data_IF_646844535399
#
_entry.id   IF_646844535399
#
_cell.length_a   1.000
_cell.length_b   1.000
_cell.length_c   1.000
_cell.angle_alpha   90.00
_cell.angle_beta   90.00
_cell.angle_gamma   90.00
#
_symmetry.space_group_name_H-M   'P 1'
#
loop_
_entity.id
_entity.type
_entity.pdbx_description
1 polymer ?
#
# COMPACT_ATOMS: atom_id res chain seq x y z
N UNK A 1 -10.17 12.96 0.46
CA UNK A 1 -9.81 12.00 1.78
C UNK A 1 -8.32 12.24 1.73
N UNK A 2 -8.30 12.26 2.68
CA UNK A 2 -6.55 11.62 2.82
C UNK A 2 -6.27 10.36 4.37
N UNK A 3 -5.52 9.80 3.40
CA UNK A 3 -4.65 8.66 4.06
C UNK A 3 -3.51 9.01 4.51
N UNK A 4 -3.13 7.82 5.46
CA UNK A 4 -1.97 8.63 6.14
C UNK A 4 -1.19 6.55 6.63
N UNK A 5 -0.02 6.39 5.78
CA UNK A 5 0.46 5.38 6.25
C UNK A 5 1.77 5.93 7.38
N UNK A 6 1.37 5.27 8.52
CA UNK A 6 2.56 5.42 9.35
C UNK A 6 3.61 4.33 9.59
N UNK A 7 4.41 4.20 9.38
CA UNK A 7 5.64 2.84 9.42
C UNK A 7 5.70 3.20 10.87
N UNK A 8 5.74 1.77 11.86
CA UNK A 8 5.70 1.80 13.38
C UNK A 8 7.34 0.88 13.56
N UNK A 9 7.47 -0.44 12.32
CA UNK A 9 8.77 -1.21 12.54
C UNK A 9 9.48 -1.38 11.06
N UNK A 10 10.38 -1.01 11.40
CA UNK A 10 11.13 -0.98 9.96
C UNK A 10 12.33 -2.43 10.25
N UNK A 11 12.34 -3.48 8.94
CA UNK A 11 12.92 -5.01 9.54
C UNK A 11 13.89 -4.69 8.76
N UNK A 12 14.92 -5.34 8.26
CA UNK A 12 15.42 -5.76 7.21
C UNK A 12 14.58 -6.27 6.05
N UNK A 13 13.73 -6.68 6.42
CA UNK A 13 13.37 -7.78 5.45
C UNK A 13 11.68 -7.58 4.81
N UNK A 14 11.22 -6.39 6.23
CA UNK A 14 9.56 -5.91 5.88
C UNK A 14 9.77 -5.08 6.75
N UNK A 15 8.65 -4.39 6.53
CA UNK A 15 7.81 -3.06 7.47
C UNK A 15 6.29 -3.35 7.26
N UNK A 16 6.36 -2.85 9.05
CA UNK A 16 5.16 -2.58 10.01
C UNK A 16 4.51 -1.07 9.24
N UNK A 17 3.23 -1.08 9.27
CA UNK A 17 2.57 0.32 9.36
C UNK A 17 1.59 0.18 10.67
N UNK A 18 0.71 1.42 9.82
CA UNK A 18 -0.58 1.73 10.53
C UNK A 18 -1.23 2.40 9.29
N UNK A 19 -2.33 2.33 9.00
CA UNK A 19 -2.89 2.70 8.22
C UNK A 19 -4.14 3.64 9.05
N UNK A 20 -4.29 5.23 8.61
CA UNK A 20 -4.97 5.87 8.77
C UNK A 20 -5.96 6.66 8.00
N UNK A 21 -7.37 6.51 8.09
CA UNK A 21 -7.84 7.36 6.69
C UNK A 21 -8.35 8.47 7.62
N UNK A 22 -8.29 9.56 7.10
CA UNK A 22 -9.67 11.04 7.88
C UNK A 22 -9.01 10.98 8.97
N UNK A 23 -8.24 10.84 9.56
CA UNK A 23 -7.52 10.71 10.78
C UNK A 23 -7.94 9.67 11.56
N UNK A 24 -8.71 8.59 11.26
CA UNK A 24 -8.59 7.42 12.09
C UNK A 24 -7.83 6.19 11.62
N UNK A 25 -7.59 5.18 12.86
CA UNK A 25 -6.45 4.00 12.16
C UNK A 25 -7.83 3.16 11.64
N UNK A 26 -7.44 2.45 10.75
CA UNK A 26 -8.22 1.63 10.11
C UNK A 26 -7.79 0.16 10.05
N UNK A 27 -6.35 0.14 10.38
CA UNK A 27 -5.74 -1.16 9.57
C UNK A 27 -4.55 -1.14 9.89
N UNK A 28 -3.64 -2.38 9.84
CA UNK A 28 -1.97 -2.30 9.90
C UNK A 28 -1.67 -2.76 8.51
N UNK A 29 -0.97 -2.71 8.23
CA UNK A 29 0.25 -2.98 7.02
C UNK A 29 1.32 -3.27 7.20
N UNK A 30 1.93 -4.52 5.80
CA UNK A 30 3.29 -5.22 5.72
C UNK A 30 3.59 -4.44 4.39
N UNK A 31 4.94 -4.10 4.33
CA UNK A 31 5.59 -3.90 2.92
C UNK A 31 6.65 -4.50 2.74
N UNK A 32 7.76 -4.10 2.06
CA UNK A 32 8.69 -4.72 1.94
C UNK A 32 10.02 -3.58 2.85
N UNK A 33 11.25 -3.93 2.71
CA UNK A 33 12.23 -3.40 3.48
C UNK A 33 11.87 -1.58 3.11
N UNK A 34 11.88 -0.69 3.56
CA UNK A 34 12.25 0.59 3.55
C UNK A 34 13.99 0.41 2.98
N UNK A 35 13.99 1.34 1.78
CA UNK A 35 15.64 2.01 1.31
C UNK A 35 15.46 3.06 1.25
N UNK A 36 14.85 4.11 1.57
CA UNK A 36 14.20 5.37 1.35
C UNK A 36 15.29 5.47 2.64
N UNK A 37 16.13 5.97 3.05
CA UNK A 37 16.26 5.89 4.72
C UNK A 37 16.51 7.60 5.08
N UNK A 38 16.90 8.49 4.17
CA UNK A 38 16.79 9.47 4.36
C UNK A 38 15.97 10.46 4.14
N UNK A 39 14.66 9.65 3.67
CA UNK A 39 12.91 10.07 3.91
C UNK A 39 12.78 11.07 2.92
N UNK A 40 13.37 10.86 1.36
CA UNK A 40 13.30 12.27 1.04
C UNK A 40 12.36 11.86 -0.31
N UNK A 41 11.84 10.90 -0.24
CA UNK A 41 11.04 10.10 -1.74
C UNK A 41 12.13 9.65 -3.17
N UNK A 42 13.44 9.52 -2.70
CA UNK A 42 14.00 9.36 -3.48
C UNK A 42 15.01 8.11 -3.24
N UNK A 43 15.55 7.14 -4.09
CA UNK A 43 16.66 6.44 -3.71
C UNK A 43 18.29 7.07 -4.37
N UNK A 44 18.29 7.81 -3.39
CA UNK A 44 20.12 8.34 -3.82
C UNK A 44 20.95 7.85 -2.24
N UNK A 45 21.99 8.88 -2.55
CA UNK A 45 23.08 8.80 -0.99
C UNK A 45 23.46 7.30 -1.06
N UNK A 46 23.61 6.87 -2.15
CA UNK A 46 23.68 5.18 -2.43
C UNK A 46 22.48 4.04 -1.63
N UNK A 47 21.40 4.90 -1.65
CA UNK A 47 20.53 4.06 -1.64
C UNK A 47 20.10 3.89 -2.83
N UNK A 48 19.29 2.39 -2.99
CA UNK A 48 19.08 2.04 -4.71
C UNK A 48 17.76 1.04 -4.06
N UNK A 49 16.49 1.14 -4.85
CA UNK A 49 15.48 0.23 -5.05
C UNK A 49 16.07 -1.26 -5.46
N UNK A 50 15.78 -2.06 -4.98
CA UNK A 50 15.90 -3.69 -5.09
C UNK A 50 14.55 -3.93 -5.85
N UNK A 51 14.52 -4.81 -6.97
CA UNK A 51 13.17 -5.13 -7.40
C UNK A 51 12.76 -5.99 -6.81
N UNK A 52 10.81 -6.06 -6.66
CA UNK A 52 10.46 -6.97 -5.80
C UNK A 52 10.96 -7.11 -4.15
N UNK A 53 11.28 -6.17 -3.47
CA UNK A 53 11.93 -6.02 -2.68
C UNK A 53 12.65 -5.00 -1.97
N UNK A 54 11.93 -4.10 -2.11
CA UNK A 54 11.73 -2.52 -2.03
C UNK A 54 10.40 -2.09 -1.63
N UNK A 55 10.16 -1.18 -0.58
CA UNK A 55 9.06 -0.81 -0.33
C UNK A 55 8.99 0.89 -0.91
N UNK A 56 7.95 1.54 -0.93
CA UNK A 56 7.18 2.72 -1.25
C UNK A 56 8.04 3.90 -0.81
N UNK A 57 8.79 4.88 -1.89
CA UNK A 57 9.79 5.70 -1.01
C UNK A 57 8.88 6.74 -0.06
N UNK A 58 9.58 7.16 0.90
CA UNK A 58 8.36 7.99 1.66
C UNK A 58 8.17 9.19 0.67
N UNK A 59 6.79 9.99 1.01
CA UNK A 59 6.24 11.19 0.43
C UNK A 59 4.58 10.67 0.08
N UNK A 60 4.39 11.51 -0.44
CA UNK A 60 2.50 12.12 -0.48
C UNK A 60 2.86 11.53 -2.36
N UNK A 61 1.16 10.98 -2.29
CA UNK A 61 0.72 10.23 -3.75
C UNK A 61 -0.14 10.11 -3.71
N UNK A 62 -0.56 10.48 -4.59
CA UNK A 62 -2.31 10.36 -5.47
C UNK A 62 -2.69 8.90 -5.60
N UNK A 63 -3.74 8.48 -5.35
CA UNK A 63 -4.65 7.75 -5.44
C UNK A 63 -5.60 7.48 -6.65
N UNK A 64 -5.80 6.86 -7.39
CA UNK A 64 -6.30 6.21 -8.11
C UNK A 64 -7.37 5.23 -8.04
N UNK A 65 -8.97 4.49 -8.68
CA UNK A 65 -9.11 3.21 -8.69
C UNK A 65 -9.66 3.23 -10.22
N UNK A 66 -9.07 4.03 -11.17
CA UNK A 66 -9.61 4.34 -12.10
C UNK A 66 -9.12 3.26 -13.35
N UNK A 67 -8.23 2.43 -12.90
CA UNK A 67 -7.13 1.99 -13.51
C UNK A 67 -7.53 0.21 -13.26
N UNK A 68 -7.67 -0.75 -13.63
CA UNK A 68 -7.88 -1.73 -14.18
C UNK A 68 -6.49 -2.95 -13.71
N UNK A 69 -5.92 -3.85 -13.03
CA UNK A 69 -4.76 -4.24 -12.85
C UNK A 69 -4.54 -5.55 -13.49
N UNK A 70 -3.82 -5.36 -14.56
CA UNK A 70 -3.74 -6.86 -15.13
C UNK A 70 -3.23 -8.06 -14.35
N UNK A 71 -2.48 -7.73 -13.28
CA UNK A 71 -2.20 -9.10 -12.41
C UNK A 71 -3.18 -9.74 -11.81
N UNK A 72 -4.11 -8.24 -11.49
CA UNK A 72 -5.64 -9.31 -10.56
C UNK A 72 -6.48 -9.07 -10.55
N UNK A 73 -6.78 -8.62 -12.33
CA UNK A 73 -8.94 -8.69 -12.53
C UNK A 73 -8.76 -9.83 -12.61
N UNK A 74 -8.42 -11.34 -13.43
CA UNK A 74 -8.87 -12.78 -13.12
C UNK A 74 -8.93 -13.17 -11.92
N UNK A 75 -8.45 -12.77 -10.81
CA UNK A 75 -8.15 -13.65 -9.71
C UNK A 75 -9.24 -13.57 -8.45
N UNK A 76 -9.56 -14.70 -8.46
CA UNK A 76 -11.08 -15.05 -7.44
C UNK A 76 -11.58 -13.46 -6.45
N UNK A 77 -10.19 -13.67 -5.77
CA UNK A 77 -10.54 -12.71 -4.38
C UNK A 77 -11.15 -10.98 -4.69
N UNK A 78 -11.00 -10.72 -6.29
CA UNK A 78 -10.85 -9.89 -6.23
C UNK A 78 -12.19 -9.30 -7.65
N UNK A 79 -12.73 -10.48 -7.67
CA UNK A 79 -13.97 -10.07 -8.77
C UNK A 79 -14.99 -9.44 -7.92
N UNK A 80 -15.18 -8.64 -6.47
CA UNK A 80 -16.09 -7.40 -6.05
C UNK A 80 -15.84 -6.38 -6.46
N UNK A 81 -14.38 -6.04 -6.82
CA UNK A 81 -13.89 -4.97 -7.65
C UNK A 81 -13.33 -5.08 -9.03
N UNK A 82 -13.85 -6.36 -9.73
CA UNK A 82 -13.31 -6.51 -11.51
C UNK A 82 -12.02 -6.06 -11.30
N UNK A 83 -10.95 -6.02 -10.54
CA UNK A 83 -9.52 -6.02 -10.33
C UNK A 83 -8.95 -4.65 -10.33
N UNK A 84 -10.06 -3.68 -10.38
CA UNK A 84 -9.69 -2.34 -9.96
C UNK A 84 -9.45 -2.15 -8.38
N UNK A 85 -7.80 -2.00 -8.20
CA UNK A 85 -7.38 -1.40 -7.04
C UNK A 85 -6.76 -0.53 -6.69
N UNK A 86 -6.74 0.56 -5.63
CA UNK A 86 -6.18 1.47 -5.00
C UNK A 86 -4.92 1.33 -5.95
N UNK A 87 -4.47 1.98 -6.68
CA UNK A 87 -3.21 2.56 -7.21
C UNK A 87 -2.46 4.15 -7.02
N UNK A 88 -1.11 4.03 -6.33
CA UNK A 88 -0.40 5.15 -6.16
C UNK A 88 0.28 5.46 -7.45
N UNK A 89 -0.06 6.86 -7.50
CA UNK A 89 0.71 7.71 -9.13
C UNK A 89 1.85 8.22 -8.89
N UNK A 90 2.40 8.12 -9.59
CA UNK A 90 4.34 9.01 -9.92
C UNK A 90 4.67 8.49 -8.55
N UNK A 91 4.44 7.33 -8.33
CA UNK A 91 6.00 6.78 -7.31
C UNK A 91 7.51 6.82 -8.12
N UNK A 92 8.11 7.37 -7.73
CA UNK A 92 9.52 7.35 -7.91
C UNK A 92 10.24 6.10 -8.44
N UNK A 93 10.49 5.86 -9.65
CA UNK A 93 10.95 4.69 -9.83
C UNK A 93 10.48 2.85 -9.44
N UNK A 94 9.13 3.48 -9.43
CA UNK A 94 8.16 2.21 -9.40
C UNK A 94 6.85 2.74 -10.51
N UNK A 95 6.64 1.47 -10.96
CA UNK A 95 5.14 0.97 -12.10
C UNK A 95 4.33 0.64 -11.64
N UNK A 96 2.96 0.65 -11.14
CA UNK A 96 2.33 -0.18 -11.32
C UNK A 96 1.72 -0.94 -9.82
N UNK A 97 2.01 0.03 -8.68
CA UNK A 97 2.00 -0.23 -7.22
C UNK A 97 0.55 0.07 -7.11
N UNK A 98 -0.18 -0.81 -5.98
CA UNK A 98 -1.15 -0.83 -5.14
C UNK A 98 -1.64 -1.38 -3.65
N UNK A 99 -2.34 -0.87 -3.34
CA UNK A 99 -2.90 -1.40 -2.17
C UNK A 99 -3.42 -3.24 -2.43
N UNK A 100 -3.15 -4.03 -2.00
CA UNK A 100 -3.74 -5.40 -1.94
C UNK A 100 -4.00 -6.07 -1.09
N UNK A 101 -4.57 -7.20 -1.06
CA UNK A 101 -4.34 -8.30 -0.34
C UNK A 101 -3.10 -9.18 -0.46
N UNK A 102 -2.69 -9.49 0.83
CA UNK A 102 -1.56 -10.42 0.86
C UNK A 102 -1.03 -10.15 2.84
N UNK A 103 -0.03 -11.79 2.78
CA UNK A 103 -0.19 -11.66 4.38
C UNK A 103 1.77 -11.53 4.82
N UNK A 104 2.22 -11.72 4.13
CA UNK A 104 3.99 -10.92 3.55
C UNK A 104 4.67 -10.23 3.24
N UNK A 105 5.53 -10.18 3.53
CA UNK A 105 6.25 -9.03 2.68
C UNK A 105 6.86 -9.91 1.46
N UNK A 106 6.81 -10.73 1.17
CA UNK A 106 7.08 -11.51 -0.21
C UNK A 106 5.46 -11.41 -1.00
N UNK A 107 4.39 -11.19 -0.59
CA UNK A 107 3.47 -11.27 -1.34
C UNK A 107 3.32 -9.86 -2.06
N UNK A 108 4.46 -8.72 -1.23
CA UNK A 108 4.36 -7.42 -1.65
C UNK A 108 5.08 -7.00 -3.33
N UNK A 109 5.96 -7.31 -3.03
CA UNK A 109 6.58 -6.84 -4.29
C UNK A 109 6.72 -5.66 -4.24
N UNK A 110 6.85 -4.86 -3.67
CA UNK A 110 6.64 -3.72 -3.59
C UNK A 110 5.59 -2.57 -3.02
N UNK A 111 4.54 -3.42 -2.84
CA UNK A 111 2.95 -2.90 -2.87
C UNK A 111 2.75 -2.76 -1.36
N UNK A 112 1.75 -2.29 -0.54
CA UNK A 112 0.96 -2.47 0.63
C UNK A 112 0.04 -3.06 0.72
N UNK A 113 0.07 -4.21 1.76
CA UNK A 113 -0.36 -4.97 2.16
C UNK A 113 -1.24 -4.45 3.37
N UNK A 114 -2.11 -4.89 3.11
CA UNK A 114 -3.19 -4.79 4.45
C UNK A 114 -3.96 -5.76 4.96
N UNK A 115 -3.71 -5.64 6.26
CA UNK A 115 -4.42 -6.56 7.48
C UNK A 115 -4.56 -6.26 8.81
N UNK A 116 -4.00 -7.11 9.91
CA UNK A 116 -3.92 -7.69 11.15
C UNK A 116 -2.98 -7.88 11.66
N UNK A 117 -1.89 -6.92 12.14
CA UNK A 117 -0.19 -7.25 13.03
C UNK A 117 -0.93 -8.33 13.82
N UNK A 118 -0.83 -9.38 13.92
CA UNK A 118 -1.19 -10.37 15.07
C UNK A 118 -0.23 -11.06 15.55
N UNK A 119 0.58 -11.77 13.95
CA UNK A 119 1.90 -12.52 14.15
C UNK A 119 2.89 -12.17 13.45
N UNK A 120 4.33 -11.84 14.05
CA UNK A 120 5.42 -11.49 14.05
C UNK A 120 5.97 -11.32 12.44
N UNK A 121 5.63 -9.97 11.77
CA UNK A 121 6.49 -10.17 9.96
C UNK A 121 5.53 -10.83 9.09
N UNK A 122 4.01 -10.32 9.67
CA UNK A 122 2.68 -10.48 8.58
C UNK A 122 1.85 -9.80 9.09
N UNK A 123 0.83 -9.37 7.86
CA UNK A 123 -0.99 -9.23 8.52
C UNK A 123 -2.07 -9.99 8.23
N UNK A 124 -2.52 -10.69 9.11
CA UNK A 124 -3.58 -11.24 8.77
C UNK A 124 -4.79 -11.23 8.42
N UNK A 125 -6.00 -11.66 8.11
CA UNK A 125 -7.69 -11.23 7.76
C UNK A 125 -7.20 -9.96 6.57
N UNK A 126 -6.26 -10.31 5.63
CA UNK A 126 -6.22 -9.09 4.77
C UNK A 126 -7.38 -8.79 3.77
N UNK A 127 -8.04 -10.06 3.08
CA UNK A 127 -9.28 -10.26 2.87
C UNK A 127 -10.19 -9.18 2.81
N UNK A 128 -10.52 -9.33 3.92
CA UNK A 128 -11.61 -8.68 5.03
C UNK A 128 -11.74 -7.01 5.32
N UNK A 129 -9.73 -6.79 5.59
CA UNK A 129 -9.48 -5.88 5.65
C UNK A 129 -9.35 -5.04 4.52
N UNK A 130 -8.89 -5.83 3.29
CA UNK A 130 -8.49 -5.45 2.22
C UNK A 130 -10.61 -4.51 1.71
N UNK A 131 -11.12 -5.16 1.80
CA UNK A 131 -12.78 -5.09 1.21
C UNK A 131 -13.30 -3.89 1.95
N UNK A 132 -12.79 -3.54 3.43
CA UNK A 132 -13.23 -2.63 4.20
C UNK A 132 -12.73 -1.12 3.64
N UNK A 133 -11.42 -1.25 3.79
CA UNK A 133 -10.45 -0.18 2.95
C UNK A 133 -10.94 0.30 1.67
N UNK A 134 -10.97 -0.56 0.85
CA UNK A 134 -11.51 -0.57 -0.90
C UNK A 134 -13.07 0.40 -0.73
N UNK A 135 -14.04 -0.38 -0.12
CA UNK A 135 -15.14 0.09 -0.02
C UNK A 135 -14.98 1.63 0.63
N UNK A 136 -14.39 2.03 1.37
CA UNK A 136 -13.82 3.61 2.32
C UNK A 136 -13.49 4.44 0.76
N UNK A 137 -12.38 3.68 0.25
CA UNK A 137 -11.78 4.56 -1.27
C UNK A 137 -12.64 4.52 -2.26
N UNK A 138 -13.68 3.51 -2.38
CA UNK A 138 -14.28 3.97 -3.58
C UNK A 138 -15.41 4.66 -3.45
N UNK A 139 -15.88 4.69 -1.84
CA UNK A 139 -17.17 5.58 -1.35
C UNK A 139 -16.65 7.43 -2.53
N UNK A 140 -15.64 7.59 -1.90
CA UNK A 140 -14.44 8.97 -2.30
C UNK A 140 -14.31 8.99 -3.40
N UNK A 141 -13.87 8.45 -4.07
CA UNK A 141 -13.48 8.28 -5.39
C UNK A 141 -15.12 8.11 -6.10
N UNK A 142 -16.37 7.81 -5.93
CA UNK A 142 -17.41 7.65 -6.24
C UNK A 142 -18.30 9.24 -6.39
N UNK A 143 -17.56 9.89 -5.29
CA UNK A 143 -17.87 11.41 -5.24
C UNK A 143 -16.86 12.04 -5.73
N UNK A 144 -16.19 11.69 -6.26
CA UNK A 144 -15.14 12.26 -7.17
C UNK A 144 -14.00 13.21 -6.36
N UNK A 145 -14.06 12.82 -5.15
CA UNK A 145 -13.17 13.59 -4.27
C UNK A 145 -11.92 12.80 -4.13
N UNK A 146 -10.78 13.75 -4.66
CA UNK A 146 -9.12 13.59 -4.66
C UNK A 146 -8.91 12.47 -3.22
N UNK A 147 -7.89 11.50 -3.64
CA UNK A 147 -7.61 10.65 -2.69
C UNK A 147 -6.19 10.74 -2.94
N UNK A 148 -5.46 10.67 -1.14
CA UNK A 148 -4.15 11.07 -1.02
C UNK A 148 -3.44 10.33 -0.12
N UNK A 149 -1.94 9.73 -0.40
CA UNK A 149 -1.73 8.59 0.99
C UNK A 149 -0.52 9.44 1.08
N UNK A 150 -0.13 9.79 2.38
CA UNK A 150 1.22 10.18 2.72
C UNK A 150 1.68 9.14 3.91
N UNK A 151 2.94 8.91 2.92
CA UNK A 151 3.71 7.61 3.61
C UNK A 151 5.15 8.48 4.94
N UNK A 152 4.76 8.10 5.85
CA UNK A 152 5.64 8.57 7.16
C UNK A 152 6.43 7.27 7.74
#
# INVERSE_FOLDING_TARGET
>A
MKLLLKRIALKPTYTIGWLYIDGQKVCDTIEDAVRDLNKNGRFDNGEKKVYAATAIPYGTYDITLKVQSPKYKDRAQYKFCDGYLPRLLNVPEFDGILIHIGNTAEDSAGCILVGENKEVGKVLNSTATFRRVYDMLKTASDRGEPIQIEIV
#
